data_IF_373470353414
#
_entry.id   IF_373470353414
#
_cell.length_a   1.000
_cell.length_b   1.000
_cell.length_c   1.000
_cell.angle_alpha   90.00
_cell.angle_beta   90.00
_cell.angle_gamma   90.00
#
_symmetry.space_group_name_H-M   'P 1'
#
loop_
_entity.id
_entity.type
_entity.pdbx_description
1 polymer ?
#
# COMPACT_ATOMS: atom_id res chain seq x y z
N UNK A 1 -4.13 20.52 49.58
CA UNK A 1 -2.90 19.16 49.53
C UNK A 1 -4.39 18.34 49.09
N UNK A 2 -4.52 18.23 47.49
CA UNK A 2 -5.54 16.61 46.88
C UNK A 2 -4.12 15.42 47.13
N UNK A 3 -4.51 14.76 47.67
CA UNK A 3 -4.07 13.24 47.80
C UNK A 3 -4.61 12.45 46.48
N UNK A 4 -3.45 12.58 45.20
CA UNK A 4 -4.08 11.73 44.38
C UNK A 4 -4.05 10.32 45.12
N UNK A 5 -5.56 9.36 45.28
CA UNK A 5 -5.75 8.39 45.59
C UNK A 5 -4.68 7.58 44.23
N UNK A 6 -4.07 6.96 44.43
CA UNK A 6 -3.60 5.53 44.20
C UNK A 6 -4.62 4.72 44.10
N UNK A 7 -5.07 4.82 42.78
CA UNK A 7 -6.19 3.14 42.38
C UNK A 7 -4.79 2.07 42.59
N UNK A 8 -5.28 1.23 43.53
CA UNK A 8 -4.45 -0.12 43.56
C UNK A 8 -4.28 -0.75 41.98
N UNK A 9 -3.54 -1.14 41.61
CA UNK A 9 -3.22 -1.80 40.14
C UNK A 9 -3.15 -3.12 40.33
N UNK A 10 -4.69 -3.60 40.32
CA UNK A 10 -5.21 -4.43 40.09
C UNK A 10 -4.41 -5.16 39.33
N UNK A 11 -3.69 -6.42 39.43
CA UNK A 11 -3.42 -6.69 37.57
C UNK A 11 -4.13 -7.55 37.04
N UNK A 12 -5.53 -7.86 37.28
CA UNK A 12 -6.47 -8.44 36.22
C UNK A 12 -6.93 -7.13 35.33
N UNK A 13 -6.99 -5.97 35.90
CA UNK A 13 -7.50 -4.56 35.41
C UNK A 13 -6.49 -4.12 34.18
N UNK A 14 -5.05 -4.17 34.61
CA UNK A 14 -3.97 -4.56 33.70
C UNK A 14 -3.83 -5.10 32.64
N UNK A 15 -4.20 -6.33 32.84
CA UNK A 15 -4.22 -7.06 31.83
C UNK A 15 -5.17 -7.46 30.75
N UNK A 16 -6.49 -7.01 31.29
CA UNK A 16 -7.91 -6.64 30.30
C UNK A 16 -7.31 -5.35 29.56
N UNK A 17 -7.23 -4.18 30.49
CA UNK A 17 -6.57 -3.15 29.64
C UNK A 17 -5.72 -3.42 28.26
N UNK A 18 -4.43 -4.21 28.61
CA UNK A 18 -3.87 -4.70 27.72
C UNK A 18 -4.23 -5.59 26.42
N UNK A 19 -5.03 -5.90 26.89
CA UNK A 19 -5.74 -6.93 25.70
C UNK A 19 -6.56 -6.30 24.51
N UNK A 20 -7.18 -4.71 25.71
CA UNK A 20 -8.29 -3.98 24.62
C UNK A 20 -7.15 -3.41 23.57
N UNK A 21 -6.08 -2.95 24.59
CA UNK A 21 -4.74 -2.41 24.03
C UNK A 21 -4.54 -3.29 22.61
N UNK A 22 -4.32 -4.36 22.81
CA UNK A 22 -3.32 -4.89 21.31
C UNK A 22 -4.63 -5.42 20.35
N UNK A 23 -6.38 -5.66 20.85
CA UNK A 23 -7.14 -5.98 20.08
C UNK A 23 -7.24 -4.43 19.02
N UNK A 24 -7.48 -3.28 20.04
CA UNK A 24 -7.44 -2.21 19.46
C UNK A 24 -6.49 -1.83 18.06
N UNK A 25 -5.00 -2.27 18.69
CA UNK A 25 -4.17 -2.08 17.67
C UNK A 25 -3.98 -3.06 16.36
N UNK A 26 -4.74 -3.92 16.41
CA UNK A 26 -4.70 -5.01 15.54
C UNK A 26 -5.35 -4.61 14.50
N UNK A 27 -7.19 -4.36 14.94
CA UNK A 27 -8.03 -3.56 14.40
C UNK A 27 -7.76 -2.55 13.65
N UNK A 28 -6.68 -1.88 14.27
CA UNK A 28 -5.98 0.22 13.55
C UNK A 28 -5.70 -0.05 12.49
N UNK A 29 -4.79 -1.53 12.06
CA UNK A 29 -3.44 -1.57 11.59
C UNK A 29 -4.16 -2.55 10.27
N UNK A 30 -5.46 -2.84 10.33
CA UNK A 30 -6.10 -3.59 9.32
C UNK A 30 -5.93 -5.25 9.16
N UNK A 31 -5.10 -5.95 10.37
CA UNK A 31 -4.60 -6.56 10.31
C UNK A 31 -5.44 -8.19 10.34
N UNK A 32 -6.66 -7.50 10.98
CA UNK A 32 -7.55 -8.80 10.87
C UNK A 32 -8.62 -9.00 9.71
N UNK A 33 -8.73 -7.83 8.70
CA UNK A 33 -8.54 -7.92 8.05
C UNK A 33 -7.94 -8.59 6.65
N UNK A 34 -8.67 -10.19 6.50
CA UNK A 34 -7.71 -11.20 5.50
C UNK A 34 -7.90 -10.63 3.72
N UNK A 35 -8.82 -10.28 3.54
CA UNK A 35 -9.13 -9.37 2.21
C UNK A 35 -7.86 -8.48 1.79
N UNK A 36 -7.65 -7.74 2.75
CA UNK A 36 -7.39 -6.82 2.57
C UNK A 36 -5.52 -7.12 2.87
N UNK A 37 -5.30 -7.68 3.27
CA UNK A 37 -3.81 -8.06 3.90
C UNK A 37 -3.20 -8.94 2.65
N UNK A 38 -4.02 -9.83 1.94
CA UNK A 38 -4.12 -10.29 0.69
C UNK A 38 -3.77 -9.94 -0.07
N UNK A 39 -4.70 -8.38 -0.41
CA UNK A 39 -4.90 -7.83 -1.52
C UNK A 39 -3.31 -6.81 -1.83
N UNK A 40 -2.95 -6.36 0.12
CA UNK A 40 -1.52 -5.36 0.03
C UNK A 40 -0.09 -6.02 -0.13
N UNK A 41 -0.35 -7.66 0.42
CA UNK A 41 0.57 -8.81 -0.27
C UNK A 41 1.03 -8.82 -1.79
N UNK A 42 -0.16 -8.86 -2.75
CA UNK A 42 -0.16 -8.67 -3.78
C UNK A 42 0.82 -7.64 -4.36
N UNK A 43 -0.31 -6.58 -4.25
CA UNK A 43 0.45 -5.23 -4.98
C UNK A 43 1.86 -5.21 -3.98
N UNK A 44 2.28 -5.59 -2.86
CA UNK A 44 3.65 -5.49 -2.64
C UNK A 44 4.66 -6.41 -3.20
N UNK A 45 3.92 -7.25 -3.77
CA UNK A 45 4.77 -8.42 -4.84
C UNK A 45 4.63 -7.80 -6.29
N UNK A 46 3.75 -7.20 -6.91
CA UNK A 46 3.82 -7.44 -8.44
C UNK A 46 4.91 -5.60 -8.49
N UNK A 47 4.95 -5.07 -7.19
CA UNK A 47 5.72 -3.93 -7.24
C UNK A 47 7.32 -4.42 -7.28
N UNK A 48 7.93 -5.35 -6.54
CA UNK A 48 8.73 -6.05 -7.04
C UNK A 48 8.90 -6.56 -7.99
N UNK A 49 7.74 -7.22 -8.79
CA UNK A 49 8.21 -7.45 -9.99
C UNK A 49 8.75 -6.54 -10.96
N UNK A 50 7.80 -4.92 -11.15
CA UNK A 50 7.68 -4.08 -11.84
C UNK A 50 9.47 -3.49 -11.57
N UNK A 51 10.16 -3.67 -10.13
CA UNK A 51 11.28 -2.79 -10.22
C UNK A 51 12.23 -4.13 -10.79
N UNK A 52 11.96 -5.36 -11.00
CA UNK A 52 12.72 -6.51 -11.50
C UNK A 52 12.43 -6.34 -12.72
N UNK A 53 11.35 -5.73 -13.79
CA UNK A 53 11.88 -5.44 -15.11
C UNK A 53 12.35 -4.54 -15.42
N UNK A 54 12.65 -3.00 -14.32
CA UNK A 54 13.20 -1.89 -14.50
C UNK A 54 14.88 -2.56 -14.55
N UNK A 55 15.40 -3.34 -13.36
CA UNK A 55 16.88 -3.44 -13.36
C UNK A 55 16.83 -4.52 -14.60
N UNK A 56 16.43 -4.70 -15.01
CA UNK A 56 16.39 -6.38 -16.59
C UNK A 56 16.07 -5.02 -17.63
N UNK A 57 16.00 -4.30 -17.91
CA UNK A 57 15.85 -3.38 -18.97
C UNK A 57 17.04 -2.46 -18.90
N UNK A 58 17.31 -2.43 -17.35
CA UNK A 58 18.78 -1.61 -17.25
C UNK A 58 20.09 -2.30 -17.69
N UNK A 59 19.61 -3.84 -17.57
CA UNK A 59 21.12 -4.31 -18.23
C UNK A 59 21.07 -4.63 -19.42
N UNK A 60 20.11 -4.55 -20.34
CA UNK A 60 19.77 -4.88 -21.34
C UNK A 60 20.48 -3.85 -22.12
N UNK A 61 19.84 -2.15 -21.91
CA UNK A 61 20.19 -1.41 -22.50
C UNK A 61 21.81 -1.25 -22.19
N UNK A 62 22.63 -1.61 -21.24
CA UNK A 62 23.91 -1.72 -21.01
C UNK A 62 24.44 -2.57 -21.61
N UNK A 63 24.34 -3.36 -21.79
CA UNK A 63 25.03 -4.61 -23.16
C UNK A 63 24.95 -3.52 -24.64
N UNK A 64 23.74 -3.38 -24.88
CA UNK A 64 23.76 -2.54 -25.86
C UNK A 64 24.68 -1.25 -26.36
N UNK A 65 24.96 -0.70 -25.23
CA UNK A 65 25.74 0.31 -25.27
C UNK A 65 26.58 -0.17 -25.42
N UNK A 66 27.19 -1.26 -25.11
CA UNK A 66 28.56 -1.77 -25.02
C UNK A 66 29.04 -2.57 -26.54
N UNK A 67 27.43 -3.12 -27.01
CA UNK A 67 27.87 -3.87 -28.37
C UNK A 67 27.89 -2.26 -29.30
N UNK A 68 27.44 -0.96 -29.03
CA UNK A 68 27.58 0.06 -29.92
C UNK A 68 28.91 0.80 -30.17
N UNK A 69 29.22 0.89 -29.02
CA UNK A 69 30.80 1.94 -28.52
C UNK A 69 31.44 1.46 -28.36
N UNK A 70 32.12 -0.29 -27.79
CA UNK A 70 32.97 -1.34 -27.55
C UNK A 70 32.57 -2.25 -28.79
N UNK A 71 31.84 -2.70 -29.37
CA UNK A 71 31.48 -3.65 -30.42
C UNK A 71 31.83 -4.87 -29.70
N UNK A 72 31.22 -4.79 -28.60
CA UNK A 72 31.53 -6.42 -27.62
C UNK A 72 29.96 -7.38 -27.98
N UNK A 73 30.07 -7.72 -29.20
CA UNK A 73 28.98 -8.23 -29.42
C UNK A 73 28.63 -10.08 -28.52
N UNK A 74 27.25 -9.79 -28.15
CA UNK A 74 27.25 -11.21 -27.89
C UNK A 74 26.23 -12.57 -28.65
N UNK A 75 27.29 -13.27 -29.14
CA UNK A 75 26.77 -14.01 -30.38
C UNK A 75 25.66 -14.75 -30.33
N UNK A 76 25.11 -14.87 -28.98
CA UNK A 76 23.72 -15.80 -28.55
C UNK A 76 23.10 -14.70 -28.03
N UNK A 77 23.14 -13.79 -27.57
CA UNK A 77 21.78 -13.01 -27.52
C UNK A 77 20.96 -11.90 -28.67
N UNK A 78 20.08 -11.03 -28.26
CA UNK A 78 19.58 -10.43 -28.87
C UNK A 78 18.56 -9.34 -28.46
N UNK A 79 19.53 -8.41 -27.86
CA UNK A 79 19.11 -7.17 -26.95
C UNK A 79 17.90 -6.58 -27.20
N UNK A 80 17.93 -6.58 -28.45
CA UNK A 80 16.76 -5.09 -29.44
C UNK A 80 15.80 -5.95 -29.13
N UNK A 81 15.26 -7.41 -29.34
CA UNK A 81 14.36 -8.12 -28.82
C UNK A 81 13.99 -8.35 -27.37
N UNK A 82 14.67 -8.76 -26.75
CA UNK A 82 14.81 -8.91 -25.51
C UNK A 82 14.28 -7.48 -24.91
N UNK A 83 14.89 -5.93 -25.24
CA UNK A 83 14.43 -4.59 -25.07
C UNK A 83 12.57 -4.51 -24.69
N UNK A 84 12.55 -4.72 -26.17
CA UNK A 84 11.21 -5.19 -26.70
C UNK A 84 10.43 -5.47 -25.98
N UNK A 85 10.68 -7.02 -25.72
CA UNK A 85 9.57 -7.90 -25.12
C UNK A 85 9.55 -7.32 -23.57
N UNK A 86 10.72 -6.96 -22.86
CA UNK A 86 10.56 -6.22 -21.35
C UNK A 86 9.95 -4.74 -21.50
N UNK A 87 10.42 -3.98 -22.34
CA UNK A 87 8.94 -2.90 -21.97
C UNK A 87 7.72 -3.19 -22.06
N UNK A 88 7.33 -4.30 -22.59
CA UNK A 88 5.72 -4.99 -23.21
C UNK A 88 5.26 -5.51 -21.67
N UNK A 89 5.86 -6.19 -21.18
CA UNK A 89 6.20 -6.63 -19.80
C UNK A 89 6.07 -5.09 -18.72
N UNK A 90 6.89 -4.58 -18.70
CA UNK A 90 7.13 -3.05 -17.71
C UNK A 90 5.51 -2.62 -18.07
N UNK A 91 5.64 -2.07 -18.96
CA UNK A 91 3.79 -1.69 -19.14
C UNK A 91 2.63 -2.47 -18.97
N UNK A 92 2.90 -3.71 -18.41
CA UNK A 92 1.76 -4.98 -18.16
C UNK A 92 1.98 -4.59 -16.43
N UNK A 93 3.27 -4.84 -15.97
CA UNK A 93 3.58 -4.74 -14.70
C UNK A 93 2.56 -3.74 -13.80
N UNK A 94 3.49 -2.45 -14.53
CA UNK A 94 2.78 -0.97 -14.37
C UNK A 94 1.08 -1.40 -13.95
N UNK A 95 0.34 -1.41 -15.01
CA UNK A 95 -1.11 -1.91 -15.41
C UNK A 95 -1.49 -2.42 -13.86
N UNK A 96 -0.87 -3.24 -13.66
CA UNK A 96 -1.19 -4.42 -12.10
C UNK A 96 -1.41 -4.10 -11.16
N UNK A 97 0.32 -2.88 -10.87
CA UNK A 97 0.20 -2.40 -10.25
C UNK A 97 -1.16 -1.64 -9.71
N UNK A 98 -1.06 -0.40 -10.84
CA UNK A 98 -2.70 0.48 -10.68
C UNK A 98 -3.42 0.05 -10.35
N UNK A 99 -3.98 -1.30 -11.09
CA UNK A 99 -5.43 -2.53 -10.53
C UNK A 99 -5.06 -2.14 -9.52
N UNK A 100 -4.35 -3.03 -8.53
CA UNK A 100 -4.42 -3.64 -7.15
C UNK A 100 -4.32 -2.34 -6.29
N UNK A 101 -3.82 -1.25 -6.42
CA UNK A 101 -4.19 -0.39 -5.80
C UNK A 101 -5.02 0.39 -5.81
N UNK A 102 -5.67 0.27 -7.03
CA UNK A 102 -7.47 0.59 -7.05
C UNK A 102 -8.23 -0.47 -6.15
N UNK A 103 -7.76 -1.62 -6.20
CA UNK A 103 -8.34 -2.83 -5.77
C UNK A 103 -8.32 -2.59 -4.16
N UNK A 104 -7.17 -2.29 -3.58
CA UNK A 104 -6.82 -1.85 -1.86
C UNK A 104 -7.69 -0.52 -1.91
N UNK A 105 -7.72 0.48 -2.62
CA UNK A 105 -7.95 1.60 -2.15
C UNK A 105 -10.19 1.48 -1.97
N UNK A 106 -10.30 0.34 -3.07
CA UNK A 106 -11.76 -0.28 -2.73
C UNK A 106 -12.12 -0.57 -1.67
N UNK A 107 -11.03 -1.35 -1.49
CA UNK A 107 -11.46 -2.61 -0.11
C UNK A 107 -11.09 -1.53 1.48
N UNK A 108 -10.67 -0.47 1.50
CA UNK A 108 -10.29 0.57 2.09
C UNK A 108 -11.60 1.46 2.09
N UNK A 109 -12.01 1.54 1.52
CA UNK A 109 -13.64 2.52 1.33
C UNK A 109 -14.68 1.22 2.16
N UNK A 110 -14.47 0.25 1.95
CA UNK A 110 -15.20 -0.88 2.23
C UNK A 110 -15.50 -0.64 3.52
N UNK A 111 -14.25 -1.21 4.22
CA UNK A 111 -13.74 -1.23 5.30
C UNK A 111 -14.29 0.13 6.16
N UNK A 112 -13.84 1.06 5.84
CA UNK A 112 -14.44 2.35 6.47
C UNK A 112 -16.07 2.57 6.80
N UNK A 113 -16.71 1.96 5.51
CA UNK A 113 -18.43 2.22 6.16
C UNK A 113 -18.57 0.72 6.75
N UNK A 114 -18.33 -0.49 6.40
CA UNK A 114 -18.23 -1.66 8.03
C UNK A 114 -17.81 -1.23 9.59
N UNK A 115 -16.42 -0.30 9.26
CA UNK A 115 -16.29 0.16 10.59
C UNK A 115 -17.04 1.37 11.00
N UNK A 116 -17.75 2.55 10.41
CA UNK A 116 -18.64 3.26 10.83
C UNK A 116 -19.86 2.56 11.51
N UNK A 117 -20.45 1.99 10.66
CA UNK A 117 -21.79 1.15 11.03
C UNK A 117 -21.38 -0.19 12.02
N UNK A 118 -20.20 -0.38 12.50
CA UNK A 118 -20.39 -1.33 13.69
C UNK A 118 -20.25 -1.19 15.11
N UNK A 119 -20.03 0.44 15.14
CA UNK A 119 -20.09 1.37 16.81
C UNK A 119 -18.23 0.09 17.52
N UNK A 120 -18.00 -0.07 16.96
CA UNK A 120 -16.75 -0.79 17.96
C UNK A 120 -15.71 0.22 18.65
N UNK A 121 -15.73 1.34 17.88
CA UNK A 121 -15.36 2.49 18.47
C UNK A 121 -16.01 3.35 19.05
N UNK A 122 -17.43 3.17 18.78
CA UNK A 122 -18.83 4.53 18.68
C UNK A 122 -18.94 4.03 20.34
N UNK A 123 -18.86 3.32 21.16
CA UNK A 123 -19.86 3.03 22.57
C UNK A 123 -18.49 3.04 23.50
N UNK A 124 -17.79 3.46 24.37
CA UNK A 124 -16.43 3.34 24.98
C UNK A 124 -17.04 2.31 25.90
N UNK A 125 -16.39 0.86 25.68
CA UNK A 125 -15.87 -0.32 26.87
C UNK A 125 -14.57 0.24 27.78
N UNK A 126 -14.57 1.40 28.73
CA UNK A 126 -13.68 1.99 28.93
C UNK A 126 -13.53 0.96 30.45
N UNK A 127 -12.36 -0.22 30.35
CA UNK A 127 -11.69 -1.10 31.05
C UNK A 127 -10.50 -0.02 31.88
N UNK A 128 -10.60 -0.01 32.94
CA UNK A 128 -9.68 0.88 33.97
C UNK A 128 -9.34 2.38 33.63
N UNK A 129 -10.01 2.68 33.12
CA UNK A 129 -9.89 4.22 32.38
C UNK A 129 -9.16 4.22 31.14
N UNK A 130 -8.82 2.90 30.62
CA UNK A 130 -8.10 3.13 29.24
C UNK A 130 -9.15 3.51 28.02
N UNK A 131 -8.65 4.35 27.20
CA UNK A 131 -9.43 4.63 26.16
C UNK A 131 -8.76 4.40 24.82
N UNK A 132 -9.30 3.45 23.69
CA UNK A 132 -8.52 2.79 22.70
C UNK A 132 -8.81 4.12 22.01
N UNK A 133 -7.37 4.34 21.26
CA UNK A 133 -6.85 5.57 20.52
C UNK A 133 -8.00 5.83 18.91
N UNK A 134 -8.65 6.46 18.84
CA UNK A 134 -9.42 6.73 17.76
C UNK A 134 -9.11 7.77 16.93
N UNK A 135 -7.97 7.09 16.20
CA UNK A 135 -6.96 7.61 15.31
C UNK A 135 -7.72 8.13 14.73
N UNK A 136 -7.59 9.26 13.64
CA UNK A 136 -8.59 10.11 12.63
C UNK A 136 -8.30 8.45 11.34
N UNK A 137 -8.94 7.89 11.50
CA UNK A 137 -9.12 6.37 10.63
C UNK A 137 -8.80 5.97 9.30
N UNK A 138 -9.19 5.17 8.60
CA UNK A 138 -9.19 4.66 7.82
C UNK A 138 -9.71 5.80 6.31
N UNK A 139 -10.44 6.64 7.16
CA UNK A 139 -10.68 8.11 6.24
C UNK A 139 -9.79 8.72 6.02
N UNK A 140 -8.75 8.48 7.12
CA UNK A 140 -7.53 10.03 7.16
C UNK A 140 -6.43 9.00 5.65
N UNK A 141 -6.56 7.90 5.86
CA UNK A 141 -5.81 7.35 4.89
C UNK A 141 -6.00 7.53 3.16
N UNK A 142 -7.59 7.02 3.36
CA UNK A 142 -8.55 7.70 1.97
C UNK A 142 -8.30 9.10 1.53
N UNK A 143 -8.30 10.04 2.67
CA UNK A 143 -7.86 11.28 1.97
C UNK A 143 -6.41 11.95 1.08
N UNK A 144 -5.82 10.62 2.04
CA UNK A 144 -4.10 11.06 1.50
C UNK A 144 -3.94 10.17 0.29
N UNK A 145 -4.88 9.45 -0.17
CA UNK A 145 -4.58 8.58 -0.98
C UNK A 145 -5.03 8.97 -2.48
N UNK A 146 -6.87 9.74 -1.92
CA UNK A 146 -7.81 10.70 -3.28
C UNK A 146 -6.81 11.77 -3.43
N UNK A 147 -5.93 12.81 -2.44
CA UNK A 147 -4.93 13.75 -3.00
C UNK A 147 -4.19 13.28 -4.06
N UNK A 148 -3.58 11.83 -3.85
CA UNK A 148 -3.11 11.66 -4.56
C UNK A 148 -2.96 10.94 -6.30
N UNK A 149 -4.75 10.47 -5.85
CA UNK A 149 -5.16 9.85 -7.38
C UNK A 149 -5.09 11.28 -7.84
N UNK A 150 -6.07 12.34 -7.38
CA UNK A 150 -5.96 13.86 -8.37
C UNK A 150 -5.03 14.40 -9.33
N UNK A 151 -4.16 14.39 -8.39
CA UNK A 151 -2.76 14.62 -8.95
C UNK A 151 -2.00 13.53 -10.43
N UNK A 152 -2.66 12.44 -10.09
CA UNK A 152 -2.61 11.67 -11.63
C UNK A 152 -3.37 11.51 -12.71
N UNK A 153 -5.26 11.84 -12.38
CA UNK A 153 -6.22 12.07 -13.14
C UNK A 153 -5.78 13.56 -14.23
N UNK A 154 -5.50 14.13 -13.91
CA UNK A 154 -4.40 15.71 -14.78
C UNK A 154 -3.80 15.34 -15.90
N UNK A 155 -3.10 14.12 -15.63
CA UNK A 155 -1.65 13.74 -16.76
C UNK A 155 -2.25 12.94 -18.04
N UNK A 156 -3.44 12.41 -17.59
CA UNK A 156 -3.80 11.45 -18.81
C UNK A 156 -4.81 11.92 -20.14
N UNK A 157 -5.13 13.42 -19.61
CA UNK A 157 -5.84 13.75 -20.76
C UNK A 157 -5.15 15.12 -22.05
N UNK A 158 -4.16 14.96 -21.68
CA UNK A 158 -3.44 15.46 -22.92
C UNK A 158 -2.11 14.83 -24.30
N UNK A 159 -3.10 13.76 -24.37
CA UNK A 159 -2.36 13.36 -25.87
C UNK A 159 -3.37 13.44 -27.13
N UNK A 160 -3.66 14.59 -27.31
CA UNK A 160 -3.89 15.44 -28.96
C UNK A 160 -2.84 16.07 -29.34
N UNK A 161 -1.63 15.56 -29.34
CA UNK A 161 -0.35 16.05 -30.54
C UNK A 161 -1.10 15.15 -31.87
N UNK A 162 -1.70 16.37 -32.43
CA UNK A 162 -1.73 16.47 -34.01
C UNK A 162 -0.66 16.53 -34.32
N UNK A 163 0.11 15.65 -35.15
CA UNK A 163 1.41 16.00 -36.09
C UNK A 163 0.91 16.66 -37.30
N UNK A 164 1.12 17.46 -37.61
CA UNK A 164 1.21 17.90 -39.16
C UNK A 164 3.00 17.42 -39.70
#
# INVERSE_FOLDING_TARGET
MHESRRTPHDPEVLASAHRLFLRSLSYSLLLTDMPYTHALRSFLTHVDELIAFIDRLRTIQRNLDLERDEGVVDAFANYEQEEKDVLLELDRARKRVDSDLRSLVARLRELDKERVGTGLFGDGESIGGFEPWKGGGVDRLLMKLDFGASANEEVDDDEGFDLI
#
